data_IF_801488909192
#
_entry.id   IF_801488909192
#
_cell.length_a   1.000
_cell.length_b   1.000
_cell.length_c   1.000
_cell.angle_alpha   90.00
_cell.angle_beta   90.00
_cell.angle_gamma   90.00
#
_symmetry.space_group_name_H-M   'P 1'
#
loop_
_entity.id
_entity.type
_entity.pdbx_description
1 polymer ?
#
# COMPACT_ATOMS: atom_id res chain seq x y z
N UNK A 1 7.78 -4.94 -20.74
CA UNK A 1 6.88 -5.41 -20.52
C UNK A 1 6.33 -6.73 -19.28
N UNK A 2 7.72 -7.36 -19.54
CA UNK A 2 7.80 -8.64 -17.66
C UNK A 2 7.68 -8.00 -16.39
N UNK A 3 8.53 -6.42 -16.63
CA UNK A 3 8.77 -5.70 -15.45
C UNK A 3 7.60 -5.55 -14.85
N UNK A 4 6.82 -4.90 -15.66
CA UNK A 4 5.00 -3.93 -15.22
C UNK A 4 4.30 -5.53 -14.98
N UNK A 5 4.55 -6.57 -15.40
CA UNK A 5 3.93 -7.70 -15.24
C UNK A 5 4.02 -8.29 -13.74
N UNK A 6 5.51 -8.29 -13.66
CA UNK A 6 5.78 -8.67 -12.33
C UNK A 6 5.19 -7.69 -11.20
N UNK A 7 5.64 -6.41 -11.20
CA UNK A 7 5.07 -5.69 -10.50
C UNK A 7 3.29 -5.61 -10.29
N UNK A 8 2.60 -5.97 -11.25
CA UNK A 8 1.26 -6.26 -11.14
C UNK A 8 0.65 -7.54 -10.27
N UNK A 9 1.81 -8.71 -10.98
CA UNK A 9 1.40 -10.32 -9.93
C UNK A 9 1.96 -9.83 -8.44
N UNK A 10 3.15 -9.49 -8.41
CA UNK A 10 3.54 -9.17 -6.75
C UNK A 10 2.39 -8.00 -6.17
N UNK A 11 1.86 -7.04 -6.88
CA UNK A 11 1.20 -5.84 -6.41
C UNK A 11 -0.56 -7.18 -5.67
N UNK A 12 -0.87 -7.42 -7.03
CA UNK A 12 -2.24 -8.12 -6.53
C UNK A 12 -2.38 -9.62 -6.49
N UNK A 13 -1.22 -10.44 -6.69
CA UNK A 13 -1.02 -11.72 -6.39
C UNK A 13 -1.48 -12.54 -7.20
N UNK A 14 -2.05 -12.20 -8.53
CA UNK A 14 -2.86 -13.03 -9.05
C UNK A 14 -2.29 -12.01 -10.80
N UNK A 15 -2.27 -12.14 -11.74
CA UNK A 15 -2.40 -11.56 -12.84
C UNK A 15 -2.76 -12.64 -14.10
N UNK A 16 -3.47 -12.39 -14.89
CA UNK A 16 -4.69 -12.63 -16.64
C UNK A 16 -3.89 -12.35 -18.02
N UNK A 17 -2.76 -13.79 -18.42
CA UNK A 17 -2.24 -13.25 -19.52
C UNK A 17 -2.13 -14.10 -20.14
N UNK A 18 -1.41 -13.65 -21.47
CA UNK A 18 -1.13 -15.06 -22.83
C UNK A 18 -0.42 -16.02 -22.19
N UNK A 19 -0.36 -17.78 -22.65
CA UNK A 19 0.56 -18.71 -21.93
C UNK A 19 2.30 -18.37 -22.11
N UNK A 20 2.09 -17.95 -23.84
CA UNK A 20 3.47 -17.45 -23.73
C UNK A 20 4.16 -16.55 -22.85
N UNK A 21 3.42 -15.61 -22.36
CA UNK A 21 4.43 -14.64 -21.52
C UNK A 21 3.94 -14.69 -20.02
N UNK A 22 3.10 -15.75 -19.93
CA UNK A 22 3.05 -16.48 -18.51
C UNK A 22 4.05 -17.32 -18.33
N UNK A 23 4.40 -18.05 -19.19
CA UNK A 23 5.75 -18.70 -18.77
C UNK A 23 7.17 -18.09 -18.40
N UNK A 24 7.45 -17.26 -19.75
CA UNK A 24 8.28 -16.00 -19.01
C UNK A 24 8.52 -15.32 -17.94
N UNK A 25 7.07 -15.24 -17.80
CA UNK A 25 6.89 -14.38 -16.65
C UNK A 25 7.40 -15.19 -14.89
N UNK A 26 7.01 -16.27 -14.75
CA UNK A 26 7.28 -17.31 -13.87
C UNK A 26 9.21 -17.09 -13.46
N UNK A 27 9.82 -17.64 -14.06
CA UNK A 27 11.01 -17.73 -13.71
C UNK A 27 11.60 -15.99 -13.70
N UNK A 28 11.33 -15.31 -13.99
CA UNK A 28 11.17 -13.97 -13.77
C UNK A 28 11.00 -13.15 -12.25
N UNK A 29 9.82 -13.25 -12.08
CA UNK A 29 9.42 -13.42 -10.28
C UNK A 29 9.88 -14.38 -9.72
N UNK A 30 10.11 -15.46 -9.71
CA UNK A 30 10.67 -16.87 -8.81
C UNK A 30 12.17 -16.09 -8.28
N UNK A 31 12.99 -15.54 -9.53
CA UNK A 31 13.69 -14.62 -9.06
C UNK A 31 13.85 -13.73 -8.04
N UNK A 32 13.11 -13.67 -8.31
CA UNK A 32 12.79 -11.97 -7.59
C UNK A 32 12.77 -12.46 -6.23
N UNK A 33 11.96 -13.43 -5.93
CA UNK A 33 11.38 -13.55 -4.39
C UNK A 33 12.77 -14.52 -4.21
N UNK A 34 13.14 -15.59 -4.87
CA UNK A 34 14.35 -15.75 -4.35
C UNK A 34 15.63 -14.93 -3.68
N UNK A 35 16.07 -13.83 -4.36
CA UNK A 35 16.55 -13.09 -4.27
C UNK A 35 16.15 -12.15 -3.13
N UNK A 36 14.83 -12.18 -2.54
CA UNK A 36 14.08 -11.08 -1.68
C UNK A 36 14.46 -12.05 -0.32
N UNK A 37 14.32 -13.79 -0.26
CA UNK A 37 14.35 -15.05 0.96
C UNK A 37 15.37 -14.80 1.05
N UNK A 38 16.87 -14.43 -0.35
CA UNK A 38 18.30 -14.91 0.40
C UNK A 38 18.82 -13.48 0.67
N UNK A 39 18.25 -12.58 0.61
CA UNK A 39 18.57 -11.42 1.38
C UNK A 39 18.22 -11.13 2.86
N UNK A 40 16.64 -11.67 3.33
CA UNK A 40 16.04 -11.88 4.42
C UNK A 40 17.01 -12.82 5.21
N UNK A 41 17.15 -14.21 4.72
CA UNK A 41 17.73 -15.12 5.59
C UNK A 41 19.64 -14.85 6.15
N UNK A 42 19.78 -14.20 5.32
CA UNK A 42 21.35 -13.82 5.86
C UNK A 42 21.55 -12.90 7.39
N UNK A 43 19.83 -12.86 8.13
CA UNK A 43 20.27 -12.11 9.45
C UNK A 43 20.23 -11.11 9.33
N UNK A 44 20.38 -9.69 10.46
CA UNK A 44 19.92 -8.54 10.28
C UNK A 44 21.32 -7.71 10.19
N UNK A 45 22.27 -8.47 9.28
CA UNK A 45 23.58 -7.66 8.67
C UNK A 45 22.82 -7.30 7.58
N UNK A 46 22.17 -5.86 7.47
CA UNK A 46 21.71 -4.88 6.69
C UNK A 46 22.52 -4.86 5.65
N UNK A 47 23.57 -5.32 5.58
CA UNK A 47 24.47 -5.14 3.86
C UNK A 47 23.53 -5.97 2.67
N UNK A 48 23.23 -7.40 3.47
CA UNK A 48 22.61 -8.30 2.48
C UNK A 48 21.50 -7.89 2.16
N UNK A 49 20.68 -7.70 3.02
CA UNK A 49 19.58 -7.23 2.48
C UNK A 49 19.26 -6.24 1.91
N UNK A 50 20.39 -4.98 2.53
CA UNK A 50 19.91 -3.30 1.46
C UNK A 50 20.59 -3.99 0.01
N UNK A 51 21.57 -4.77 -0.70
CA UNK A 51 22.07 -5.49 -1.45
C UNK A 51 21.16 -5.99 -2.17
N UNK A 52 20.19 -7.34 -1.90
CA UNK A 52 18.79 -7.68 -2.13
C UNK A 52 17.89 -6.98 -2.93
N UNK A 53 17.47 -6.08 -1.58
CA UNK A 53 16.72 -4.32 -2.05
C UNK A 53 17.05 -3.76 -3.41
N UNK A 54 17.95 -3.48 -3.59
CA UNK A 54 18.98 -2.68 -4.44
C UNK A 54 18.73 -3.55 -5.83
N UNK A 55 18.85 -4.47 -5.70
CA UNK A 55 18.95 -5.52 -6.90
C UNK A 55 17.38 -5.73 -7.21
N UNK A 56 16.57 -6.30 -6.54
CA UNK A 56 15.04 -6.32 -7.18
C UNK A 56 14.98 -4.59 -7.39
N UNK A 57 15.47 -3.38 -6.70
CA UNK A 57 14.64 -2.07 -7.41
C UNK A 57 14.85 -2.07 -8.82
N UNK A 58 16.25 -2.81 -9.42
CA UNK A 58 16.72 -2.46 -10.83
C UNK A 58 15.27 -3.15 -11.83
N UNK A 59 14.32 -4.10 -11.64
CA UNK A 59 13.73 -4.38 -11.98
C UNK A 59 12.36 -4.30 -11.92
N UNK A 60 12.04 -3.89 -10.69
CA UNK A 60 10.49 -3.60 -9.67
C UNK A 60 11.18 -1.85 -9.80
N UNK A 61 10.17 -0.77 -10.36
CA UNK A 61 10.17 0.45 -9.97
C UNK A 61 9.42 0.83 -9.06
N UNK A 62 8.11 0.41 -8.72
CA UNK A 62 6.93 0.40 -7.55
C UNK A 62 8.07 0.10 -6.10
N UNK A 63 8.05 1.12 -5.31
CA UNK A 63 9.21 1.72 -4.03
C UNK A 63 7.55 0.25 -3.18
N UNK A 64 6.21 0.61 -3.15
CA UNK A 64 5.49 -0.07 -2.01
C UNK A 64 5.49 -1.96 -2.94
N UNK A 65 5.42 -1.79 -3.93
CA UNK A 65 5.75 -3.68 -4.29
C UNK A 65 7.19 -3.75 -3.80
N UNK A 66 7.78 -3.27 -3.38
CA UNK A 66 9.27 -3.95 -3.21
C UNK A 66 9.16 -3.88 -1.53
N UNK A 67 8.68 -2.89 -1.10
CA UNK A 67 8.35 -3.23 0.73
C UNK A 67 7.30 -4.27 0.43
N UNK A 68 5.92 -4.93 -0.12
CA UNK A 68 5.26 -5.62 0.03
C UNK A 68 6.03 -7.27 -0.03
N UNK A 69 7.02 -7.20 -0.77
CA UNK A 69 7.91 -8.45 -1.04
C UNK A 69 8.45 -8.85 0.13
N UNK A 70 9.16 -7.64 0.50
CA UNK A 70 10.19 -8.37 1.57
C UNK A 70 9.80 -8.61 2.90
N UNK A 71 8.40 -7.58 2.96
CA UNK A 71 7.70 -7.47 4.34
C UNK A 71 6.56 -9.07 4.36
N UNK A 72 5.97 -9.27 3.15
CA UNK A 72 4.77 -9.99 3.17
C UNK A 72 4.99 -11.78 2.50
N UNK A 73 5.72 -11.32 1.61
CA UNK A 73 5.60 -12.25 0.70
C UNK A 73 7.10 -12.93 0.64
N UNK A 74 8.01 -12.57 1.30
CA UNK A 74 9.37 -13.30 1.32
C UNK A 74 9.32 -14.09 2.61
N UNK A 75 8.81 -13.64 3.45
CA UNK A 75 8.52 -14.28 4.82
C UNK A 75 7.45 -15.74 4.51
N UNK A 76 6.59 -15.19 3.47
CA UNK A 76 5.55 -16.50 3.78
C UNK A 76 6.54 -17.48 2.72
N UNK A 77 7.41 -17.40 1.88
CA UNK A 77 7.59 -18.55 1.44
C UNK A 77 9.43 -19.27 1.84
N UNK A 78 9.45 -18.68 3.20
CA UNK A 78 10.45 -19.06 4.15
C UNK A 78 10.87 -20.74 3.66
N UNK A 79 10.20 -21.36 3.69
CA UNK A 79 10.10 -22.76 4.21
C UNK A 79 9.99 -23.72 2.23
N UNK A 80 9.55 -22.56 1.50
CA UNK A 80 9.55 -23.31 0.32
C UNK A 80 10.78 -23.38 -0.67
N UNK A 81 11.52 -24.21 -1.07
CA UNK A 81 12.63 -24.22 -1.69
C UNK A 81 12.66 -23.27 -3.00
N UNK A 82 11.25 -23.24 -3.96
CA UNK A 82 10.91 -23.06 -5.02
C UNK A 82 9.70 -23.07 -5.55
N UNK A 83 9.12 -22.52 -6.87
CA UNK A 83 7.76 -22.81 -7.48
C UNK A 83 6.49 -22.11 -6.34
N UNK A 84 6.96 -20.99 -6.47
CA UNK A 84 5.88 -20.03 -5.95
C UNK A 84 5.33 -19.51 -6.36
N UNK A 85 4.63 -19.65 -8.31
CA UNK A 85 3.73 -19.80 -9.08
C UNK A 85 3.03 -20.71 -9.10
N UNK A 86 2.14 -20.65 -9.41
CA UNK A 86 1.04 -21.07 -10.16
C UNK A 86 0.58 -20.95 -11.49
N UNK A 87 0.53 -21.58 -12.97
CA UNK A 87 0.13 -21.33 -13.51
C UNK A 87 -1.74 -22.07 -14.05
N UNK A 88 -2.60 -21.57 -14.30
CA UNK A 88 -3.98 -22.11 -14.58
C UNK A 88 -4.00 -21.57 -16.19
N UNK A 89 -4.75 -22.82 -16.78
CA UNK A 89 -5.13 -22.18 -18.18
C UNK A 89 -6.89 -21.99 -18.23
N UNK A 90 -6.86 -20.73 -18.52
CA UNK A 90 -8.21 -19.85 -18.51
C UNK A 90 -8.99 -20.45 -19.68
N UNK A 91 -8.06 -20.55 -21.15
CA UNK A 91 -8.99 -21.00 -22.25
C UNK A 91 -8.45 -19.95 -23.45
N UNK A 92 -9.30 -19.87 -24.55
CA UNK A 92 -8.95 -19.12 -25.34
C UNK A 92 -9.45 -17.28 -25.00
N UNK A 93 -8.85 -16.25 -25.85
CA UNK A 93 -9.28 -15.27 -25.93
C UNK A 93 -10.59 -15.17 -26.83
N UNK A 94 -11.62 -14.34 -26.83
CA UNK A 94 -12.45 -14.40 -27.51
C UNK A 94 -11.97 -13.08 -28.51
N UNK A 95 -11.73 -13.21 -29.98
CA UNK A 95 -11.54 -12.32 -31.24
C UNK A 95 -10.09 -13.31 -31.71
N UNK A 96 -9.44 -13.08 -30.83
CA UNK A 96 -7.76 -13.91 -31.58
C UNK A 96 -7.76 -15.17 -31.07
N UNK A 97 -8.20 -15.70 -30.76
CA UNK A 97 -8.08 -17.20 -29.94
C UNK A 97 -6.76 -17.57 -29.27
N UNK A 98 -5.86 -16.26 -28.97
CA UNK A 98 -5.00 -16.41 -28.08
C UNK A 98 -5.26 -17.48 -26.88
N UNK A 99 -4.27 -18.30 -26.66
CA UNK A 99 -5.15 -19.24 -25.06
C UNK A 99 -4.23 -18.28 -23.62
N UNK A 100 -5.27 -17.95 -23.04
CA UNK A 100 -4.96 -17.47 -21.89
C UNK A 100 -4.74 -18.46 -20.40
N UNK A 101 -3.78 -17.94 -19.76
CA UNK A 101 -3.46 -18.14 -18.48
C UNK A 101 -3.63 -17.41 -17.58
N UNK A 102 -3.69 -17.70 -16.39
CA UNK A 102 -3.79 -16.80 -15.18
C UNK A 102 -2.42 -17.36 -14.22
N UNK A 103 -1.57 -16.46 -13.77
CA UNK A 103 -0.05 -16.76 -13.07
C UNK A 103 -0.90 -16.41 -11.50
N UNK A 104 -0.72 -17.14 -11.04
CA UNK A 104 -0.92 -16.54 -9.41
C UNK A 104 0.22 -17.55 -8.42
N UNK A 105 0.26 -16.39 -7.37
CA UNK A 105 0.95 -16.49 -6.05
C UNK A 105 0.96 -17.82 -5.44
N UNK A 106 1.64 -18.40 -5.01
CA UNK A 106 0.89 -20.09 -4.08
C UNK A 106 0.55 -19.12 -2.51
N UNK A 107 -0.44 -19.65 -1.99
CA UNK A 107 -0.92 -19.39 -1.04
C UNK A 107 -1.65 -17.88 -0.67
N UNK A 108 -1.70 -17.17 -1.96
CA UNK A 108 -2.90 -16.06 -2.58
C UNK A 108 -3.99 -17.10 -2.77
N UNK A 109 -5.27 -17.29 -1.87
CA UNK A 109 -6.34 -17.92 -2.29
C UNK A 109 -6.94 -16.81 -3.08
N UNK A 110 -6.72 -16.69 -4.43
CA UNK A 110 -7.68 -16.04 -5.12
C UNK A 110 -8.81 -16.61 -5.27
N UNK A 111 -9.91 -16.26 -4.50
CA UNK A 111 -11.07 -16.85 -4.41
C UNK A 111 -12.03 -15.12 -4.76
N UNK A 112 -12.62 -14.95 -6.02
CA UNK A 112 -13.16 -13.81 -7.19
C UNK A 112 -14.69 -13.68 -6.23
N UNK A 113 -15.04 -14.66 -5.78
CA UNK A 113 -16.20 -14.78 -5.35
C UNK A 113 -16.37 -14.07 -3.58
N UNK A 114 -15.30 -14.85 -2.57
CA UNK A 114 -15.09 -13.93 -1.64
C UNK A 114 -14.64 -12.47 -1.77
N UNK A 115 -13.95 -11.89 -3.13
CA UNK A 115 -13.42 -10.52 -3.24
C UNK A 115 -14.74 -9.43 -3.47
N UNK A 116 -15.66 -10.40 -4.54
CA UNK A 116 -16.99 -9.58 -5.02
C UNK A 116 -17.89 -9.23 -3.58
N UNK A 117 -18.18 -10.75 -2.38
CA UNK A 117 -18.93 -10.25 -1.71
C UNK A 117 -18.07 -9.19 -0.59
N UNK A 118 -16.65 -9.36 -0.43
CA UNK A 118 -16.31 -8.45 0.78
C UNK A 118 -16.59 -6.83 -0.09
N UNK A 119 -16.17 -7.19 -1.44
CA UNK A 119 -16.70 -5.28 -2.55
C UNK A 119 -17.79 -5.35 -1.68
N UNK A 120 -19.05 -6.10 -2.04
CA UNK A 120 -20.31 -5.87 -1.95
C UNK A 120 -20.73 -5.52 -0.41
N UNK A 121 -20.15 -5.89 0.70
CA UNK A 121 -20.16 -5.52 2.10
C UNK A 121 -19.74 -4.64 2.47
N UNK A 122 -18.35 -4.25 1.60
CA UNK A 122 -17.63 -2.75 2.11
C UNK A 122 -18.53 -1.81 1.07
N UNK A 123 -19.17 -1.45 -0.03
CA UNK A 123 -19.86 -1.31 -0.62
C UNK A 123 -21.56 -0.92 0.58
N UNK A 124 -21.84 -1.89 0.72
CA UNK A 124 -23.14 -1.55 1.90
C UNK A 124 -22.86 -0.79 3.15
N UNK A 125 -21.49 -1.12 3.51
CA UNK A 125 -20.88 -0.53 4.99
C UNK A 125 -20.87 0.89 4.79
N UNK A 126 -20.35 1.54 3.40
CA UNK A 126 -20.56 2.59 3.11
C UNK A 126 -21.52 3.94 3.14
N UNK A 127 -21.30 4.94 4.39
CA UNK A 127 -22.19 6.07 4.56
C UNK A 127 -22.70 6.37 3.28
N UNK A 128 -24.27 5.93 3.16
CA UNK A 128 -25.11 6.80 2.26
C UNK A 128 -25.05 7.74 2.44
N UNK A 129 -24.70 8.46 1.12
CA UNK A 129 -24.72 10.10 0.89
C UNK A 129 -25.62 10.63 1.24
N UNK A 130 -25.70 11.26 2.23
CA UNK A 130 -26.46 12.46 3.28
C UNK A 130 -27.34 12.67 2.01
N UNK A 131 -28.94 12.42 1.79
CA UNK A 131 -29.60 13.26 0.84
C UNK A 131 -29.26 14.79 0.94
N UNK A 132 -29.37 15.39 -0.40
CA UNK A 132 -29.49 17.39 -0.01
C UNK A 132 -30.47 17.34 1.05
N UNK A 133 -31.37 16.65 1.18
CA UNK A 133 -32.65 17.41 1.88
C UNK A 133 -32.07 16.89 3.67
N UNK A 134 -31.37 16.21 4.01
CA UNK A 134 -30.17 16.30 5.05
C UNK A 134 -29.44 17.01 5.78
N UNK A 135 -29.17 17.29 4.38
CA UNK A 135 -27.85 18.66 4.56
C UNK A 135 -28.46 20.34 4.73
N UNK A 136 -29.76 20.19 4.27
CA UNK A 136 -30.48 21.40 4.21
C UNK A 136 -31.03 21.56 5.40
N UNK A 137 -31.70 20.91 5.80
CA UNK A 137 -32.07 20.10 7.38
C UNK A 137 -31.03 20.40 8.84
N UNK A 138 -30.35 20.28 8.46
CA UNK A 138 -28.87 19.71 9.31
C UNK A 138 -28.19 21.72 9.52
N UNK A 139 -28.38 22.40 8.28
CA UNK A 139 -27.95 23.52 8.26
C UNK A 139 -29.33 25.04 8.93
N UNK A 140 -30.34 24.17 8.84
CA UNK A 140 -31.82 24.81 9.41
C UNK A 140 -31.80 24.83 10.79
N UNK A 141 -31.10 23.57 11.15
CA UNK A 141 -31.69 22.93 12.76
C UNK A 141 -29.96 24.12 13.29
N UNK A 142 -29.36 24.34 12.76
CA UNK A 142 -27.60 25.38 13.15
C UNK A 142 -28.12 26.80 13.21
N UNK A 143 -28.98 26.99 11.85
CA UNK A 143 -29.20 28.41 12.09
C UNK A 143 -30.47 28.76 13.35
N UNK A 144 -31.21 28.13 13.60
CA UNK A 144 -32.04 27.91 14.65
C UNK A 144 -31.70 28.45 15.86
N UNK A 145 -30.70 27.01 16.49
CA UNK A 145 -30.00 27.04 17.65
C UNK A 145 -29.46 28.14 18.08
N UNK A 146 -28.92 29.39 16.67
CA UNK A 146 -28.30 30.53 17.11
C UNK A 146 -28.75 31.67 17.39
N UNK A 147 -30.10 31.85 17.98
CA UNK A 147 -31.16 32.88 18.07
C UNK A 147 -32.09 32.56 19.56
N UNK A 148 -31.12 31.92 20.67
CA UNK A 148 -31.77 32.09 21.96
C UNK A 148 -30.62 32.41 22.64
N UNK A 149 -29.76 32.97 22.38
CA UNK A 149 -28.10 33.67 22.87
C UNK A 149 -27.79 34.62 23.12
N UNK A 150 -29.03 35.88 23.37
CA UNK A 150 -28.34 37.20 23.21
C UNK A 150 -29.56 37.74 24.25
N UNK A 151 -28.82 37.49 26.11
CA UNK A 151 -29.27 38.19 26.72
C UNK A 151 -28.60 38.20 28.22
N UNK A 152 -27.99 39.48 28.80
CA UNK A 152 -27.61 39.57 29.74
C UNK A 152 -26.33 39.14 30.30
N UNK A 153 -25.51 40.05 30.86
CA UNK A 153 -25.11 40.72 31.40
C UNK A 153 -24.07 40.52 32.51
N UNK A 154 -23.18 41.29 32.86
CA UNK A 154 -22.05 41.00 33.98
C UNK A 154 -20.61 40.98 33.12
N UNK A 155 -19.76 42.94 33.24
CA UNK A 155 -18.69 43.32 33.75
C UNK A 155 -17.45 41.90 34.58
N UNK A 156 -16.54 41.26 34.14
CA UNK A 156 -15.33 42.49 35.06
C UNK A 156 -14.26 42.01 34.26
N UNK A 157 -13.08 42.74 34.92
CA UNK A 157 -12.40 43.03 34.09
C UNK A 157 -10.73 42.16 34.87
N UNK A 158 -9.90 41.91 33.80
CA UNK A 158 -7.98 41.72 34.35
C UNK A 158 -7.42 40.48 33.73
N UNK A 159 -6.76 40.34 32.72
CA UNK A 159 -4.86 40.84 33.55
C UNK A 159 -4.65 39.66 32.08
N UNK A 160 -3.76 40.64 31.45
CA UNK A 160 -2.82 39.80 30.02
C UNK A 160 -1.72 39.18 31.45
N UNK A 161 -1.09 38.45 30.70
CA UNK A 161 0.66 37.68 31.08
C UNK A 161 1.26 38.20 29.99
N UNK A 162 1.99 38.46 30.04
CA UNK A 162 3.45 38.73 29.39
C UNK A 162 4.10 37.96 28.72
N UNK A 163 4.63 38.34 27.45
CA UNK A 163 5.62 37.96 26.46
C UNK A 163 6.72 36.87 26.77
N UNK A 164 6.98 35.59 26.74
CA UNK A 164 8.05 34.98 26.98
C UNK A 164 8.93 34.82 25.53
N UNK A 165 10.16 35.13 26.26
CA UNK A 165 11.42 35.86 25.46
C UNK A 165 11.95 34.42 24.72
N UNK A 166 12.42 34.84 23.68
CA UNK A 166 12.83 33.68 22.87
C UNK A 166 14.47 33.52 22.95
N UNK A 167 14.92 32.55 24.18
CA UNK A 167 16.44 32.02 23.71
C UNK A 167 16.91 32.07 22.86
N UNK A 168 17.64 32.24 21.71
CA UNK A 168 18.76 31.32 21.26
C UNK A 168 20.39 31.04 21.60
N UNK A 169 20.04 29.61 21.08
CA UNK A 169 21.29 28.95 21.39
C UNK A 169 22.54 29.54 20.56
N UNK A 170 23.58 29.61 21.12
CA UNK A 170 24.48 29.80 20.21
C UNK A 170 25.45 28.68 20.60
N UNK A 171 25.98 28.25 19.62
CA UNK A 171 26.89 27.19 19.59
C UNK A 171 28.28 28.01 19.47
N UNK A 172 29.27 27.44 20.03
CA UNK A 172 31.05 27.97 19.67
C UNK A 172 31.34 27.38 18.59
N UNK A 173 31.64 27.85 17.78
CA UNK A 173 32.56 27.19 16.87
C UNK A 173 34.31 26.88 17.36
N UNK A 174 34.86 25.77 17.51
CA UNK A 174 35.82 25.25 17.63
C UNK A 174 36.92 25.26 16.76
N UNK A 175 38.00 26.43 16.99
CA UNK A 175 38.56 27.14 16.09
C UNK A 175 39.79 25.78 15.87
N UNK A 176 40.61 25.75 14.60
CA UNK A 176 41.60 24.68 14.31
C UNK A 176 42.91 25.07 14.79
N UNK A 177 43.98 24.21 15.28
CA UNK A 177 45.70 24.88 15.42
C UNK A 177 45.43 23.33 15.43
N UNK A 178 46.75 23.38 14.28
CA UNK A 178 48.20 22.70 14.10
C UNK A 178 48.37 21.42 14.01
#
# INVERSE_FOLDING_TARGET
MLRNQATALLRHEHLTTTVPKAKELRPFVERLITVAKRGLSAGTANAKELNARRLVMQDLQDREVVTKLFETLAPRFESRPGGYTRLLRLGFRKGDAAEIAQVELVGSEFNPRAKAEADAKKAEAAPKPKSVGGRLKAAADRLRGKKDDSGEGGKKASAKPSKGVRQKSTTPRKAGGS
#
